data_IF_886658143953
#
_entry.id   IF_886658143953
#
_cell.length_a   1.000
_cell.length_b   1.000
_cell.length_c   1.000
_cell.angle_alpha   90.00
_cell.angle_beta   90.00
_cell.angle_gamma   90.00
#
_symmetry.space_group_name_H-M   'P 1'
#
loop_
_entity.id
_entity.type
_entity.pdbx_description
1 polymer ?
#
# COMPACT_ATOMS: atom_id res chain seq x y z
N UNK A 1 6.12 -20.70 51.08
CA UNK A 1 6.54 -20.22 49.36
C UNK A 1 7.88 -20.17 48.95
N UNK A 2 8.28 -21.45 48.23
CA UNK A 2 9.96 -21.51 48.24
C UNK A 2 10.68 -19.84 47.84
N UNK A 3 11.63 -19.72 48.15
CA UNK A 3 12.40 -18.29 47.20
C UNK A 3 12.69 -19.18 45.89
N UNK A 4 12.57 -20.08 45.79
CA UNK A 4 12.27 -20.56 44.42
C UNK A 4 11.33 -19.88 43.23
N UNK A 5 9.84 -19.90 43.86
CA UNK A 5 9.11 -19.83 42.89
C UNK A 5 9.14 -18.11 42.69
N UNK A 6 9.54 -17.36 43.61
CA UNK A 6 9.64 -16.09 43.49
C UNK A 6 10.85 -15.43 42.27
N UNK A 7 11.80 -16.42 42.11
CA UNK A 7 12.84 -15.93 41.41
C UNK A 7 12.29 -16.48 40.11
N UNK A 8 11.63 -17.40 39.84
CA UNK A 8 11.03 -18.03 38.57
C UNK A 8 9.70 -16.95 38.09
N UNK A 9 8.60 -16.63 39.46
CA UNK A 9 7.57 -15.39 39.18
C UNK A 9 8.79 -13.52 38.23
N UNK A 10 9.55 -13.75 38.94
CA UNK A 10 10.19 -12.56 38.56
C UNK A 10 11.29 -12.75 36.98
N UNK A 11 11.57 -14.02 36.64
CA UNK A 11 11.71 -14.38 35.69
C UNK A 11 11.17 -14.45 34.26
N UNK A 12 9.55 -14.93 34.89
CA UNK A 12 8.60 -15.00 34.17
C UNK A 12 8.32 -13.31 33.56
N UNK A 13 8.11 -12.66 34.77
CA UNK A 13 7.66 -11.46 34.48
C UNK A 13 8.62 -10.40 33.93
N UNK A 14 9.70 -10.56 34.29
CA UNK A 14 10.89 -10.05 33.21
C UNK A 14 11.24 -10.26 31.64
N UNK A 15 10.60 -11.37 31.42
CA UNK A 15 10.33 -12.08 29.89
C UNK A 15 8.91 -11.41 29.39
N UNK A 16 8.06 -11.39 30.51
CA UNK A 16 6.46 -10.64 29.85
C UNK A 16 6.62 -9.42 28.99
N UNK A 17 8.10 -8.72 30.29
CA UNK A 17 7.95 -7.14 30.46
C UNK A 17 8.87 -6.84 29.10
N UNK A 18 9.72 -7.32 29.01
CA UNK A 18 11.02 -7.35 28.13
C UNK A 18 10.17 -7.71 26.65
N UNK A 19 9.47 -9.17 26.55
CA UNK A 19 8.87 -8.99 25.14
C UNK A 19 7.55 -7.85 24.63
N UNK A 20 7.00 -7.58 25.85
CA UNK A 20 6.06 -6.34 25.90
C UNK A 20 6.62 -5.17 25.35
N UNK A 21 7.52 -5.01 26.10
CA UNK A 21 9.01 -3.79 25.68
C UNK A 21 9.33 -3.58 24.04
N UNK A 22 9.70 -5.39 23.83
CA UNK A 22 9.73 -5.29 22.13
C UNK A 22 9.26 -5.12 21.32
N UNK A 23 8.04 -5.38 21.82
CA UNK A 23 6.62 -5.66 20.87
C UNK A 23 5.94 -3.60 20.48
N UNK A 24 6.05 -3.43 21.61
CA UNK A 24 5.66 -1.90 21.56
C UNK A 24 6.62 -0.94 20.90
N UNK A 25 8.19 -1.65 20.48
CA UNK A 25 9.01 -0.90 20.24
C UNK A 25 8.75 -0.79 18.39
N UNK A 26 8.87 -2.16 18.33
CA UNK A 26 8.00 -2.75 17.02
C UNK A 26 7.21 -2.12 16.34
N UNK A 27 6.10 -2.01 16.88
CA UNK A 27 4.93 -0.96 16.75
C UNK A 27 5.22 0.49 16.40
N UNK A 28 5.99 1.38 17.69
CA UNK A 28 6.18 2.37 17.20
C UNK A 28 7.19 2.90 16.20
N UNK A 29 7.93 2.00 16.30
CA UNK A 29 9.19 2.05 15.03
C UNK A 29 8.76 1.59 14.02
N UNK A 30 7.75 1.10 13.18
CA UNK A 30 6.71 0.19 12.51
C UNK A 30 6.02 1.58 11.93
N UNK A 31 4.93 2.29 12.73
CA UNK A 31 4.50 3.14 12.33
C UNK A 31 5.03 4.52 12.13
N UNK A 32 6.56 4.76 13.08
CA UNK A 32 7.35 5.76 12.15
C UNK A 32 7.86 5.51 11.08
N UNK A 33 8.12 4.67 10.39
CA UNK A 33 8.90 3.98 9.34
C UNK A 33 7.52 4.28 8.50
N UNK A 34 6.30 3.94 8.73
CA UNK A 34 5.16 4.40 7.63
C UNK A 34 4.82 5.68 7.53
N UNK A 35 5.30 6.52 8.24
CA UNK A 35 4.73 8.34 8.11
C UNK A 35 6.21 8.58 7.32
N UNK A 36 7.65 8.13 7.32
CA UNK A 36 8.50 8.44 6.53
C UNK A 36 8.29 8.13 5.21
N UNK A 37 7.76 6.62 4.83
CA UNK A 37 7.49 5.99 3.75
C UNK A 37 6.12 6.98 3.03
N UNK A 38 5.14 7.75 3.62
CA UNK A 38 4.18 8.36 3.13
C UNK A 38 4.38 9.94 2.55
N UNK A 39 5.56 10.06 3.56
CA UNK A 39 6.18 11.80 3.59
C UNK A 39 6.89 11.38 2.46
N UNK A 40 7.84 10.51 2.03
CA UNK A 40 8.73 10.32 0.62
C UNK A 40 7.92 9.58 -0.36
N UNK A 41 7.48 9.00 -0.09
CA UNK A 41 6.72 8.69 -1.32
C UNK A 41 4.96 9.57 -1.56
N UNK A 42 4.71 10.05 -0.94
CA UNK A 42 3.70 10.62 -1.92
C UNK A 42 3.64 11.63 -2.77
N UNK A 43 4.53 12.62 -3.19
CA UNK A 43 4.91 13.38 -4.05
C UNK A 43 4.99 12.55 -5.28
N UNK A 44 5.69 11.38 -5.32
CA UNK A 44 5.59 10.49 -6.68
C UNK A 44 3.89 9.91 -6.26
N UNK A 45 3.10 9.61 -5.32
CA UNK A 45 1.76 9.09 -5.47
C UNK A 45 0.81 10.14 -6.18
N UNK A 46 1.06 11.19 -6.22
CA UNK A 46 0.30 12.55 -6.67
C UNK A 46 0.51 12.63 -7.75
N UNK A 47 1.81 12.49 -8.36
CA UNK A 47 2.09 13.25 -9.61
C UNK A 47 1.22 11.64 -10.82
N UNK A 48 1.61 10.18 -10.26
CA UNK A 48 0.95 8.82 -10.70
C UNK A 48 -0.39 9.29 -10.71
N UNK A 49 -1.22 9.62 -9.98
CA UNK A 49 -2.44 9.72 -9.93
C UNK A 49 -3.34 10.71 -11.01
N UNK A 50 -2.69 11.75 -10.90
CA UNK A 50 -2.72 13.29 -11.75
C UNK A 50 -2.62 12.38 -12.90
N UNK A 51 -1.27 11.67 -13.41
CA UNK A 51 -1.55 11.26 -14.85
C UNK A 51 -2.06 10.34 -15.30
N UNK A 52 -2.50 9.67 -14.62
CA UNK A 52 -3.70 8.24 -14.77
C UNK A 52 -5.11 8.74 -14.57
N UNK A 53 -5.92 10.34 -14.17
CA UNK A 53 -7.14 10.90 -14.77
C UNK A 53 -6.80 11.96 -14.94
N UNK A 54 -5.54 12.51 -15.50
CA UNK A 54 -5.69 13.75 -16.72
C UNK A 54 -6.87 13.49 -17.82
N UNK A 55 -7.12 14.71 -17.74
CA UNK A 55 -7.72 14.15 -19.63
C UNK A 55 -6.43 14.40 -20.57
N UNK A 56 -6.80 14.16 -21.78
CA UNK A 56 -5.33 14.06 -22.95
C UNK A 56 -4.94 15.37 -23.11
N UNK A 57 -3.98 15.65 -23.28
CA UNK A 57 -3.31 16.89 -23.40
C UNK A 57 -3.08 17.63 -21.80
N UNK A 58 -3.44 17.85 -21.19
CA UNK A 58 -3.02 18.13 -19.84
C UNK A 58 -1.80 17.90 -19.23
N UNK A 59 -1.14 16.82 -19.90
CA UNK A 59 0.61 16.72 -19.32
C UNK A 59 1.21 15.89 -20.24
N UNK A 60 2.11 16.88 -20.83
CA UNK A 60 2.94 16.20 -21.34
C UNK A 60 3.96 14.50 -21.14
N UNK A 61 3.90 14.85 -19.50
CA UNK A 61 4.66 13.50 -18.85
C UNK A 61 4.80 13.86 -17.36
N UNK A 62 5.56 13.30 -16.45
CA UNK A 62 5.34 13.11 -15.02
C UNK A 62 6.12 14.26 -14.89
N UNK A 63 7.53 14.61 -15.49
CA UNK A 63 8.16 15.58 -15.03
C UNK A 63 7.48 17.30 -15.28
N UNK A 64 6.87 17.42 -16.55
CA UNK A 64 5.50 18.49 -16.71
C UNK A 64 4.20 18.55 -15.43
N UNK A 65 3.94 17.51 -14.99
CA UNK A 65 2.99 17.20 -14.11
C UNK A 65 3.24 17.87 -13.22
N UNK A 66 5.05 17.69 -12.52
CA UNK A 66 5.65 17.90 -11.41
C UNK A 66 5.66 19.63 -11.96
N UNK A 67 6.14 20.38 -12.54
CA UNK A 67 6.11 21.75 -12.98
C UNK A 67 5.20 22.41 -12.61
N UNK A 68 3.90 21.85 -13.48
CA UNK A 68 2.58 21.96 -13.04
C UNK A 68 1.75 22.37 -12.03
N UNK A 69 2.20 21.36 -10.91
CA UNK A 69 1.90 21.30 -9.57
C UNK A 69 2.56 22.47 -9.11
N UNK A 70 3.94 22.55 -9.44
CA UNK A 70 5.23 23.58 -8.37
C UNK A 70 4.27 24.85 -8.91
N UNK A 71 4.05 25.11 -9.84
CA UNK A 71 3.64 26.19 -10.56
C UNK A 71 2.48 26.87 -9.73
N UNK A 72 1.45 25.76 -10.23
CA UNK A 72 0.07 26.19 -9.48
C UNK A 72 0.27 26.20 -7.73
N UNK A 73 0.51 25.38 -7.37
CA UNK A 73 0.58 24.60 -5.96
C UNK A 73 1.27 25.03 -5.16
N UNK A 74 2.20 25.64 -5.57
CA UNK A 74 3.82 25.88 -4.91
C UNK A 74 4.55 24.33 -4.70
N UNK A 75 5.43 23.96 -3.66
CA UNK A 75 5.50 22.79 -2.91
C UNK A 75 4.91 21.60 -1.58
N UNK A 76 4.27 22.52 -1.58
CA UNK A 76 3.00 21.99 -0.61
C UNK A 76 1.92 21.31 -1.76
N UNK A 77 1.48 21.60 -2.67
CA UNK A 77 1.00 21.24 -3.76
C UNK A 77 1.26 19.64 -3.90
N UNK A 78 2.30 18.79 -3.72
CA UNK A 78 2.78 17.90 -3.85
C UNK A 78 2.26 17.01 -2.77
N UNK A 79 2.04 17.54 -1.79
CA UNK A 79 1.26 16.65 -0.64
C UNK A 79 0.07 16.69 -0.54
N UNK A 80 -0.96 17.18 -1.43
CA UNK A 80 -2.27 17.01 -1.73
C UNK A 80 -2.38 16.06 -1.34
N UNK A 81 -3.66 15.74 -0.50
CA UNK A 81 -4.47 14.34 -0.23
C UNK A 81 -3.03 13.53 0.44
N UNK A 82 -2.66 13.82 1.32
CA UNK A 82 -1.29 13.16 1.91
C UNK A 82 -2.03 12.24 3.55
N UNK A 83 -3.10 13.11 4.39
CA UNK A 83 -3.90 12.89 5.58
C UNK A 83 -4.39 11.86 5.01
N UNK A 84 -5.54 11.24 4.41
CA UNK A 84 -6.10 9.47 4.55
C UNK A 84 -4.96 8.95 4.27
N UNK A 85 -3.71 8.27 3.40
CA UNK A 85 -2.93 7.49 3.70
C UNK A 85 -2.56 7.49 5.46
N UNK A 86 -1.68 8.61 5.57
CA UNK A 86 -1.13 8.52 6.89
C UNK A 86 -2.42 8.17 8.38
N UNK A 87 -3.62 8.19 8.24
CA UNK A 87 -4.89 8.20 8.97
C UNK A 87 -5.44 6.18 8.86
N UNK A 88 -4.81 5.92 7.73
CA UNK A 88 -5.28 4.27 6.90
C UNK A 88 -4.13 3.66 7.24
N UNK A 89 -3.19 3.84 7.20
CA UNK A 89 -1.81 3.30 6.82
C UNK A 89 -1.79 1.92 8.03
N UNK A 90 -1.80 2.05 9.29
CA UNK A 90 -1.95 1.23 10.49
C UNK A 90 -2.80 0.17 10.17
N UNK A 91 -4.45 0.67 10.40
CA UNK A 91 -5.43 -0.24 10.15
C UNK A 91 -5.66 -0.75 9.00
N UNK A 92 -4.90 -0.41 7.69
CA UNK A 92 -4.93 -1.24 6.85
C UNK A 92 -4.22 -2.32 6.69
N UNK A 93 -2.81 -2.34 7.31
CA UNK A 93 -1.77 -3.25 7.41
C UNK A 93 -2.43 -4.13 8.15
N UNK A 94 -2.71 -3.87 9.70
CA UNK A 94 -3.50 -4.41 10.39
C UNK A 94 -3.97 -5.48 9.93
N UNK A 95 -5.79 -5.52 9.31
CA UNK A 95 -6.77 -5.94 8.60
C UNK A 95 -5.57 -6.93 7.77
N UNK A 96 -4.65 -6.54 6.85
CA UNK A 96 -4.02 -7.15 5.82
C UNK A 96 -3.55 -8.16 6.30
N UNK A 97 -2.50 -7.80 8.06
CA UNK A 97 -1.36 -9.28 8.38
C UNK A 97 -2.52 -9.96 8.77
N UNK A 98 -3.32 -9.50 9.29
CA UNK A 98 -4.66 -10.63 9.94
C UNK A 98 -5.39 -11.21 9.07
N UNK A 99 -6.42 -10.68 7.70
CA UNK A 99 -6.68 -11.68 6.48
C UNK A 99 -5.55 -12.51 6.08
N UNK A 100 -3.98 -11.95 6.36
CA UNK A 100 -2.73 -13.20 5.21
C UNK A 100 -2.93 -14.07 6.27
N UNK A 101 -2.82 -14.16 7.90
CA UNK A 101 -2.93 -15.37 8.25
C UNK A 101 -4.02 -15.84 8.31
N UNK A 102 -5.37 -15.63 8.09
CA UNK A 102 -6.35 -16.21 7.73
C UNK A 102 -6.67 -17.18 6.66
N UNK A 103 -6.15 -16.23 5.62
CA UNK A 103 -5.92 -17.02 4.20
C UNK A 103 -4.65 -17.90 3.98
N UNK A 104 -3.70 -18.08 4.99
CA UNK A 104 -3.11 -19.03 5.20
C UNK A 104 -3.30 -20.48 5.94
N UNK A 105 -4.84 -20.14 6.97
CA UNK A 105 -5.49 -20.84 7.73
C UNK A 105 -6.36 -21.64 6.71
N UNK A 106 -7.31 -20.88 5.85
CA UNK A 106 -8.05 -21.12 4.62
C UNK A 106 -7.38 -22.10 3.58
N UNK A 107 -5.79 -21.76 3.10
CA UNK A 107 -5.16 -22.51 2.38
C UNK A 107 -4.93 -24.08 2.79
N UNK A 108 -4.52 -24.19 3.81
CA UNK A 108 -4.05 -25.11 4.75
C UNK A 108 -5.42 -26.19 5.09
N UNK A 109 -6.50 -25.87 4.68
CA UNK A 109 -7.90 -26.42 5.14
C UNK A 109 -8.10 -27.25 3.92
N UNK A 110 -7.87 -26.57 2.75
CA UNK A 110 -7.78 -26.85 1.15
C UNK A 110 -7.22 -27.64 1.27
N UNK A 111 -5.97 -27.93 1.85
CA UNK A 111 -4.50 -28.92 0.92
C UNK A 111 -4.55 -29.69 2.22
N UNK A 112 -5.21 -30.87 2.56
CA UNK A 112 -5.40 -31.49 3.95
C UNK A 112 -4.07 -32.54 3.30
N UNK A 113 -3.92 -33.03 2.47
CA UNK A 113 -3.05 -34.03 2.09
C UNK A 113 -1.02 -33.71 1.78
N UNK A 114 -0.99 -32.60 2.79
CA UNK A 114 0.17 -32.05 2.41
C UNK A 114 1.34 -32.78 3.15
N UNK A 115 2.45 -32.94 2.20
CA UNK A 115 3.83 -33.61 2.44
C UNK A 115 4.80 -32.69 3.51
N UNK A 116 4.72 -31.53 2.77
CA UNK A 116 5.80 -30.43 3.54
C UNK A 116 5.04 -29.61 4.32
N UNK A 117 6.29 -28.85 5.27
CA UNK A 117 5.45 -28.07 6.04
C UNK A 117 5.45 -26.88 5.77
N UNK A 118 6.60 -26.33 4.42
CA UNK A 118 6.67 -25.04 3.68
C UNK A 118 5.49 -24.86 2.64
N UNK A 119 4.85 -23.49 2.93
CA UNK A 119 3.89 -22.96 1.64
C UNK A 119 4.74 -23.04 0.39
N UNK A 120 4.13 -23.53 -0.57
CA UNK A 120 4.41 -23.16 -2.07
C UNK A 120 4.35 -22.09 -2.39
N UNK A 121 4.54 -21.50 -3.50
CA UNK A 121 4.82 -20.22 -4.18
C UNK A 121 3.08 -20.06 -4.64
N UNK A 122 2.17 -21.53 -4.76
CA UNK A 122 1.10 -20.47 -5.43
C UNK A 122 0.19 -20.71 -4.16
N UNK A 123 0.52 -20.94 -2.81
CA UNK A 123 -0.01 -20.85 -1.67
C UNK A 123 -0.13 -19.99 -0.88
N UNK A 124 1.31 -19.22 -0.94
CA UNK A 124 1.57 -17.85 -0.41
C UNK A 124 0.86 -17.16 -1.51
N UNK A 125 0.59 -17.02 -2.78
CA UNK A 125 0.12 -16.17 -3.77
C UNK A 125 -1.64 -16.16 -3.31
N UNK A 126 -1.72 -17.37 -2.64
CA UNK A 126 -3.55 -17.20 -2.66
C UNK A 126 -3.95 -16.92 -0.94
N UNK A 127 -3.17 -16.89 -0.29
CA UNK A 127 -3.26 -16.84 1.19
C UNK A 127 -3.15 -14.88 1.22
N UNK A 128 -2.24 -14.18 -0.17
CA UNK A 128 -1.93 -12.90 0.01
C UNK A 128 -2.79 -12.42 -1.03
N UNK A 129 -3.60 -12.59 -1.94
CA UNK A 129 -5.15 -12.24 -2.87
C UNK A 129 -6.22 -12.59 -1.27
N UNK A 130 -6.10 -13.68 -0.72
CA UNK A 130 -7.30 -13.66 0.10
C UNK A 130 -7.26 -12.25 1.40
N UNK A 131 -6.60 -11.88 1.53
CA UNK A 131 -5.74 -11.27 3.00
C UNK A 131 -6.61 -9.89 2.07
N UNK A 132 -6.57 -9.66 0.61
CA UNK A 132 -6.37 -8.45 -0.01
C UNK A 132 -8.43 -8.12 0.31
N UNK A 133 -9.32 -8.55 0.18
CA UNK A 133 -10.66 -8.80 0.47
C UNK A 133 -10.90 -8.20 1.80
N UNK A 134 -10.15 -8.20 3.18
CA UNK A 134 -10.73 -7.70 4.75
C UNK A 134 -10.52 -6.70 4.16
N UNK A 135 -9.00 -6.21 3.72
CA UNK A 135 -8.35 -4.81 3.92
C UNK A 135 -8.62 -4.24 3.01
N UNK A 136 -9.80 -4.44 2.10
CA UNK A 136 -10.43 -3.64 0.86
C UNK A 136 -11.45 -3.08 1.37
N UNK A 137 -12.09 -3.27 2.41
CA UNK A 137 -13.22 -2.25 2.97
C UNK A 137 -12.36 -1.37 4.28
N UNK A 138 -11.16 -1.83 4.60
CA UNK A 138 -10.65 -0.36 5.22
C UNK A 138 -9.86 0.31 4.14
N UNK A 139 -9.31 0.41 2.66
CA UNK A 139 -8.48 0.98 2.12
C UNK A 139 -9.54 1.32 1.27
N UNK A 140 -10.59 0.84 0.57
CA UNK A 140 -11.50 1.81 -0.25
C UNK A 140 -11.82 3.23 0.16
N UNK A 141 -12.45 3.37 1.24
CA UNK A 141 -12.73 4.98 1.29
C UNK A 141 -11.43 5.69 2.08
N UNK A 142 -10.02 5.24 2.25
CA UNK A 142 -9.14 6.40 2.18
C UNK A 142 -8.57 6.33 0.96
N UNK A 143 -8.47 5.41 -0.02
CA UNK A 143 -8.23 5.98 -0.77
C UNK A 143 -9.06 6.61 -2.00
N UNK A 144 -10.26 5.71 -2.09
CA UNK A 144 -10.80 7.11 -2.71
C UNK A 144 -10.82 8.70 -1.99
N UNK A 145 -10.63 8.79 -1.14
CA UNK A 145 -10.92 9.97 -0.45
C UNK A 145 -8.93 10.27 -0.80
N UNK A 146 -8.03 9.85 -1.14
CA UNK A 146 -6.99 10.50 -1.21
C UNK A 146 -6.85 11.02 -2.55
N UNK A 147 -7.32 9.84 -3.78
CA UNK A 147 -7.15 10.00 -4.99
C UNK A 147 -8.14 11.04 -5.45
N UNK A 148 -9.30 11.60 -4.45
CA UNK A 148 -9.96 12.63 -4.93
C UNK A 148 -9.97 13.77 -4.82
N UNK A 149 -8.79 14.06 -3.40
CA UNK A 149 -7.88 15.10 -3.07
C UNK A 149 -6.49 15.20 -3.89
N UNK A 150 -6.38 14.20 -4.57
CA UNK A 150 -5.38 14.62 -5.32
C UNK A 150 -5.03 15.05 -6.39
N UNK A 151 -6.41 14.59 -6.93
CA UNK A 151 -6.48 15.50 -8.45
C UNK A 151 -7.52 16.86 -8.60
N UNK A 152 -7.69 17.38 -7.34
CA UNK A 152 -8.47 18.50 -7.19
C UNK A 152 -7.41 19.37 -7.56
N UNK A 153 -8.02 20.58 -7.91
CA UNK A 153 -6.98 21.86 -9.14
C UNK A 153 -6.56 21.35 -10.26
N UNK A 154 -6.76 19.69 -10.64
CA UNK A 154 -5.60 19.58 -12.19
C UNK A 154 -6.65 20.02 -13.30
N UNK A 155 -5.89 20.58 -14.19
CA UNK A 155 -6.33 20.93 -15.30
C UNK A 155 -6.70 22.36 -15.20
N UNK A 156 -6.71 23.38 -14.23
CA UNK A 156 -7.09 24.75 -13.93
C UNK A 156 -8.59 24.08 -13.20
N UNK A 157 -9.27 23.03 -13.09
CA UNK A 157 -10.00 23.10 -12.09
C UNK A 157 -10.12 23.63 -10.67
N UNK A 158 -11.41 23.86 -10.28
CA UNK A 158 -11.48 24.56 -8.54
C UNK A 158 -11.36 23.15 -7.76
N UNK A 159 -10.97 24.04 -6.26
CA UNK A 159 -10.99 23.00 -5.05
C UNK A 159 -11.79 22.87 -4.73
N UNK A 160 -12.64 21.34 -4.59
CA UNK A 160 -13.80 20.94 -4.24
C UNK A 160 -13.91 20.82 -2.71
N UNK A 161 -12.96 20.62 -2.37
CA UNK A 161 -12.76 19.90 -0.94
C UNK A 161 -11.86 19.95 -0.37
N UNK A 162 -12.16 20.42 1.24
CA UNK A 162 -11.18 20.93 2.27
C UNK A 162 -10.39 20.36 2.92
N UNK A 163 -10.90 19.04 2.65
CA UNK A 163 -10.21 18.03 3.64
C UNK A 163 -11.11 16.90 3.30
N UNK A 164 -10.08 15.65 4.17
CA UNK A 164 -10.73 14.08 4.01
C UNK A 164 -12.47 14.00 4.68
N UNK A 165 -12.69 14.92 5.93
CA UNK A 165 -13.91 14.72 6.34
C UNK A 165 -15.08 15.43 5.56
N UNK A 166 -14.71 16.39 4.53
CA UNK A 166 -14.96 17.32 3.51
C UNK A 166 -15.44 16.27 2.30
N UNK A 167 -14.50 15.28 1.85
CA UNK A 167 -14.80 14.59 1.13
C UNK A 167 -15.77 13.20 1.38
N UNK A 168 -15.43 12.84 2.79
CA UNK A 168 -16.44 11.93 3.41
C UNK A 168 -18.25 12.69 3.22
N UNK A 169 -18.08 13.34 3.85
CA UNK A 169 -19.62 14.40 3.69
C UNK A 169 -19.97 14.10 2.55
N UNK A 170 -19.39 14.84 1.26
CA UNK A 170 -19.55 15.26 0.36
C UNK A 170 -20.00 14.28 -0.01
N UNK A 171 -19.26 12.69 -0.15
CA UNK A 171 -19.61 11.34 -0.86
C UNK A 171 -20.96 11.02 -0.59
N UNK A 172 -21.39 11.25 1.08
CA UNK A 172 -22.16 10.42 1.53
C UNK A 172 -23.45 11.38 1.26
N UNK A 173 -23.78 12.98 0.98
CA UNK A 173 -24.42 13.47 0.58
C UNK A 173 -24.48 13.29 -1.15
N UNK A 174 -23.62 12.65 -1.46
CA UNK A 174 -23.86 12.66 -3.55
C UNK A 174 -24.61 11.37 -3.93
N UNK A 175 -24.62 10.41 -2.93
CA UNK A 175 -24.99 8.54 -2.67
C UNK A 175 -24.84 7.82 -1.87
N UNK A 176 -24.74 8.51 -0.63
CA UNK A 176 -24.38 7.81 0.62
C UNK A 176 -23.11 6.75 1.00
N UNK A 177 -23.51 5.99 1.65
CA UNK A 177 -22.42 4.71 1.93
C UNK A 177 -21.38 4.21 0.22
N UNK A 178 -23.25 4.17 -0.47
CA UNK A 178 -22.22 3.21 -1.97
C UNK A 178 -21.18 4.44 -3.05
N UNK A 179 -21.55 5.75 -2.04
CA UNK A 179 -20.49 6.44 -3.04
C UNK A 179 -19.31 6.37 -2.96
N UNK A 180 -19.38 6.24 -1.45
CA UNK A 180 -17.81 6.40 -0.39
C UNK A 180 -17.11 5.13 -0.76
N UNK A 181 -17.82 3.71 -0.75
CA UNK A 181 -17.44 2.62 -1.43
C UNK A 181 -17.33 2.76 -3.01
N UNK A 182 -17.56 3.41 -3.83
CA UNK A 182 -17.57 3.36 -5.58
C UNK A 182 -15.80 2.80 -5.73
N UNK A 183 -15.80 2.54 -6.52
CA UNK A 183 -14.05 1.91 -6.97
C UNK A 183 -13.97 0.81 -6.19
N UNK A 184 -14.43 0.10 -5.05
CA UNK A 184 -14.17 -1.04 -4.05
C UNK A 184 -13.61 -2.61 -4.95
N UNK A 185 -14.46 -2.43 -6.27
CA UNK A 185 -14.01 -3.78 -6.88
C UNK A 185 -13.00 -3.41 -7.74
N UNK A 186 -12.53 -2.31 -8.08
CA UNK A 186 -11.49 -1.69 -9.45
C UNK A 186 -10.27 -1.89 -8.20
N UNK A 187 -10.48 -1.05 -7.19
CA UNK A 187 -9.75 -1.59 -5.74
C UNK A 187 -8.89 -3.09 -5.64
N UNK A 188 -10.28 -4.14 -5.73
CA UNK A 188 -9.50 -5.15 -5.77
C UNK A 188 -9.12 -6.36 -6.25
N UNK A 189 -9.27 -5.81 -7.46
CA UNK A 189 -9.41 -6.45 -9.07
C UNK A 189 -7.29 -5.39 -9.06
N UNK A 190 -6.74 -4.86 -8.39
CA UNK A 190 -5.63 -4.08 -8.36
C UNK A 190 -4.74 -4.89 -7.37
N UNK A 191 -5.38 -5.20 -5.74
CA UNK A 191 -5.16 -5.60 -4.51
C UNK A 191 -4.99 -7.17 -4.62
N UNK A 192 -5.37 -7.58 -4.96
CA UNK A 192 -5.65 -9.14 -4.95
C UNK A 192 -4.71 -9.63 -5.75
N UNK A 193 -4.18 -9.70 -7.47
CA UNK A 193 -3.20 -9.40 -8.26
C UNK A 193 -1.97 -8.78 -7.48
N UNK A 194 -2.02 -7.99 -7.15
CA UNK A 194 -1.01 -6.98 -6.93
C UNK A 194 -0.33 -7.59 -5.53
N UNK A 195 -1.07 -8.30 -4.39
CA UNK A 195 -0.68 -8.65 -3.32
C UNK A 195 0.21 -10.20 -3.78
N UNK A 196 -0.85 -11.01 -4.05
CA UNK A 196 -0.08 -12.43 -4.93
C UNK A 196 1.26 -11.79 -5.86
N UNK A 197 1.36 -11.40 -6.24
CA UNK A 197 2.53 -10.91 -6.95
C UNK A 197 3.67 -10.09 -6.60
N UNK A 198 3.42 -9.60 -5.28
CA UNK A 198 4.38 -8.81 -3.94
C UNK A 198 4.74 -10.09 -3.27
N UNK A 199 3.94 -11.13 -2.97
CA UNK A 199 4.26 -12.20 -2.19
C UNK A 199 5.51 -13.22 -2.99
N UNK A 200 5.02 -13.84 -4.44
CA UNK A 200 5.75 -14.19 -5.22
C UNK A 200 7.42 -13.56 -5.47
N UNK A 201 7.32 -12.44 -5.39
CA UNK A 201 8.44 -11.55 -6.15
C UNK A 201 9.43 -11.81 -4.66
N UNK A 202 8.73 -10.90 -3.82
CA UNK A 202 9.60 -11.31 -2.34
C UNK A 202 10.39 -12.86 -1.89
N UNK A 203 9.34 -13.55 -2.30
CA UNK A 203 9.44 -15.05 -1.88
C UNK A 203 10.78 -15.92 -3.03
N UNK A 204 10.63 -15.46 -4.57
CA UNK A 204 11.48 -16.03 -5.19
C UNK A 204 12.79 -15.29 -5.54
N UNK A 205 12.62 -13.66 -4.78
CA UNK A 205 14.04 -13.07 -5.10
C UNK A 205 14.73 -13.58 -3.32
N UNK A 206 14.18 -13.63 -2.18
CA UNK A 206 14.66 -14.67 -1.15
C UNK A 206 15.55 -16.01 -1.57
N UNK A 207 14.36 -16.90 -2.33
CA UNK A 207 15.30 -18.23 -2.80
C UNK A 207 16.81 -17.98 -3.64
N UNK A 208 16.06 -17.00 -4.74
CA UNK A 208 17.18 -16.88 -5.05
C UNK A 208 18.67 -15.72 -4.99
N UNK A 209 18.42 -15.13 -3.73
CA UNK A 209 19.59 -14.66 -2.40
C UNK A 209 20.21 -15.59 -1.60
N UNK A 210 19.18 -16.80 -1.41
CA UNK A 210 20.05 -17.54 -0.15
C UNK A 210 20.60 -18.24 -0.90
N UNK A 211 22.20 -18.76 0.14
CA UNK A 211 23.23 -19.45 -0.44
C UNK A 211 22.61 -21.28 -0.23
N UNK A 212 23.29 -21.92 -0.94
CA UNK A 212 22.64 -23.76 -0.46
C UNK A 212 22.52 -23.86 0.67
N UNK A 213 23.24 -23.51 1.77
CA UNK A 213 23.50 -23.98 3.23
C UNK A 213 23.27 -23.17 3.83
N UNK A 214 21.94 -22.14 3.47
CA UNK A 214 21.44 -21.47 4.64
C UNK A 214 20.20 -21.17 4.95
N UNK A 215 19.56 -20.99 5.92
CA UNK A 215 17.85 -20.78 5.90
C UNK A 215 17.94 -19.19 5.16
N UNK A 216 16.55 -19.14 4.89
CA UNK A 216 16.33 -17.56 4.28
C UNK A 216 16.16 -16.94 5.24
N UNK A 217 15.67 -17.48 6.70
CA UNK A 217 15.58 -16.57 7.99
C UNK A 217 17.35 -15.84 8.16
N UNK A 218 18.44 -16.76 7.37
CA UNK A 218 19.54 -15.92 7.65
C UNK A 218 20.06 -15.03 6.61
N UNK A 219 19.09 -14.52 5.81
CA UNK A 219 19.32 -13.38 5.14
C UNK A 219 19.88 -11.74 5.66
N UNK A 220 20.85 -11.57 5.36
CA UNK A 220 21.80 -9.84 5.53
C UNK A 220 20.41 -8.92 4.97
N UNK A 221 20.46 -8.11 5.94
CA UNK A 221 19.23 -6.55 5.79
C UNK A 221 19.31 -6.50 4.63
N UNK A 222 20.27 -6.08 3.79
CA UNK A 222 20.50 -5.93 2.59
C UNK A 222 19.96 -6.56 1.67
N UNK A 223 20.09 -7.96 1.33
CA UNK A 223 19.16 -9.22 0.27
C UNK A 223 17.98 -8.76 0.63
N UNK A 224 17.44 -8.63 1.73
CA UNK A 224 16.11 -8.72 2.53
C UNK A 224 15.68 -7.00 2.34
N UNK A 225 16.11 -6.13 2.20
CA UNK A 225 15.67 -4.69 1.53
C UNK A 225 15.55 -4.77 -0.07
N UNK A 226 16.56 -5.90 -0.88
CA UNK A 226 16.74 -5.55 -2.13
C UNK A 226 15.29 -6.49 -2.96
N UNK A 227 15.06 -7.55 -2.08
CA UNK A 227 14.07 -8.77 -2.27
C UNK A 227 12.57 -7.66 -1.57
N UNK A 228 12.25 -6.70 -1.36
CA UNK A 228 11.22 -6.77 -1.04
C UNK A 228 10.86 -4.82 -1.71
N UNK A 229 12.20 -4.42 -2.50
CA UNK A 229 12.14 -3.78 -3.90
C UNK A 229 12.10 -4.47 -4.88
N UNK A 230 12.67 -5.74 -5.10
CA UNK A 230 11.97 -6.29 -5.98
C UNK A 230 10.02 -6.79 -6.13
N UNK A 231 9.93 -7.11 -5.34
CA UNK A 231 8.80 -7.47 -4.57
C UNK A 231 7.69 -6.16 -5.18
N UNK A 232 8.26 -4.92 -4.54
CA UNK A 232 7.77 -3.98 -5.22
C UNK A 232 7.49 -3.85 -6.93
N UNK A 233 8.96 -3.59 -7.59
CA UNK A 233 8.34 -3.74 -9.07
C UNK A 233 7.54 -5.18 -9.67
N UNK A 234 7.80 -6.03 -8.72
CA UNK A 234 6.65 -7.09 -9.76
C UNK A 234 5.02 -6.73 -9.33
N UNK A 235 4.96 -6.63 -8.02
CA UNK A 235 3.69 -5.84 -8.14
C UNK A 235 3.04 -4.37 -8.62
N UNK A 236 3.59 -3.87 -9.26
CA UNK A 236 3.33 -2.56 -9.89
C UNK A 236 3.76 -2.73 -11.54
N UNK A 237 4.17 -3.71 -11.92
CA UNK A 237 4.26 -4.73 -13.42
C UNK A 237 2.90 -4.85 -13.80
N UNK A 238 2.26 -5.44 -12.28
CA UNK A 238 0.85 -6.45 -12.63
C UNK A 238 -0.34 -5.19 -12.62
N UNK A 239 -0.10 -4.14 -11.09
CA UNK A 239 -1.08 -3.34 -10.77
C UNK A 239 -1.41 -1.91 -11.38
N UNK A 240 -0.30 -1.86 -12.16
CA UNK A 240 -0.74 -0.07 -13.24
C UNK A 240 -1.78 -0.57 -13.99
N UNK A 241 -1.96 -1.24 -14.79
CA UNK A 241 -3.02 -1.18 -15.48
C UNK A 241 -4.82 -1.14 -14.60
N UNK A 242 -4.97 -2.13 -13.92
CA UNK A 242 -6.25 -2.29 -12.69
C UNK A 242 -6.01 -0.46 -11.52
N UNK A 243 -5.05 0.12 -11.17
CA UNK A 243 -4.96 1.21 -11.00
C UNK A 243 -5.33 2.66 -11.72
N UNK A 244 -4.81 2.59 -12.89
CA UNK A 244 -5.48 3.51 -13.72
C UNK A 244 -6.76 3.42 -13.67
N UNK A 245 -7.46 2.33 -14.02
CA UNK A 245 -9.17 2.53 -14.29
C UNK A 245 -9.69 2.77 -13.27
N UNK A 246 -9.23 2.12 -11.89
CA UNK A 246 -9.53 2.56 -10.51
C UNK A 246 -9.39 3.79 -10.01
N UNK A 247 -8.47 4.39 -10.40
CA UNK A 247 -8.43 6.00 -10.14
C UNK A 247 -9.35 6.93 -10.87
N UNK A 248 -9.83 6.72 -12.20
CA UNK A 248 -10.64 7.04 -13.42
C UNK A 248 -11.91 7.06 -12.64
N UNK A 249 -12.39 5.62 -12.13
CA UNK A 249 -13.61 4.92 -11.44
C UNK A 249 -13.89 5.87 -10.64
N UNK A 250 -12.85 6.08 -9.56
CA UNK A 250 -12.94 7.11 -8.12
C UNK A 250 -12.97 8.08 -8.21
N UNK A 251 -12.75 9.02 -9.74
CA UNK A 251 -12.58 10.24 -9.58
C UNK A 251 -13.86 10.87 -10.46
N UNK A 252 -14.33 9.84 -11.51
CA UNK A 252 -15.31 10.46 -12.77
C UNK A 252 -16.65 10.88 -11.95
N UNK A 253 -17.47 11.47 -12.34
CA UNK A 253 -18.67 12.27 -11.62
C UNK A 253 -19.11 10.45 -11.71
N UNK A 254 -20.33 10.56 -11.08
CA UNK A 254 -21.72 8.97 -10.57
C UNK A 254 -22.34 9.42 -12.70
N UNK A 255 -21.86 7.80 -12.48
CA UNK A 255 -22.68 7.50 -13.88
C UNK A 255 -21.97 7.03 -15.11
N UNK A 256 -20.94 7.77 -14.86
CA UNK A 256 -19.88 7.95 -16.11
C UNK A 256 -19.33 6.74 -16.44
N UNK A 257 -19.02 5.60 -15.88
CA UNK A 257 -18.51 4.10 -16.07
C UNK A 257 -19.43 3.25 -15.22
N UNK A 258 -19.76 2.16 -15.98
CA UNK A 258 -21.14 1.48 -15.36
C UNK A 258 -20.19 -0.22 -14.93
N UNK A 259 -19.05 0.08 -15.02
CA UNK A 259 -17.57 -1.53 -14.38
C UNK A 259 -16.19 -0.62 -14.70
N UNK A 260 -15.46 -2.17 -14.21
CA UNK A 260 -14.28 -2.01 -14.75
C UNK A 260 -14.01 -1.77 -16.31
N UNK A 261 -14.57 -2.98 -16.81
CA UNK A 261 -14.58 -2.93 -18.25
C UNK A 261 -15.17 -1.65 -18.96
N UNK A 262 -16.35 -1.53 -18.57
CA UNK A 262 -16.84 -0.41 -19.64
C UNK A 262 -15.28 0.66 -19.17
N UNK A 263 -15.28 0.94 -18.24
CA UNK A 263 -13.92 1.95 -17.54
C UNK A 263 -12.73 1.42 -18.92
N UNK A 264 -12.12 0.67 -19.21
CA UNK A 264 -11.28 0.03 -19.68
C UNK A 264 -11.45 0.30 -21.56
N UNK A 265 -12.66 -0.12 -21.87
CA UNK A 265 -12.98 -0.04 -23.24
C UNK A 265 -12.80 1.44 -23.57
N UNK A 266 -13.64 2.34 -22.85
CA UNK A 266 -13.84 3.47 -23.02
C UNK A 266 -12.28 4.59 -23.00
N UNK A 267 -11.39 4.09 -22.17
CA UNK A 267 -10.28 4.36 -21.61
C UNK A 267 -9.21 3.66 -22.98
N UNK A 268 -9.67 2.71 -23.52
CA UNK A 268 -8.62 2.39 -24.96
C UNK A 268 -9.39 3.12 -25.78
N UNK A 269 -10.39 3.49 -26.38
CA UNK A 269 -11.01 3.71 -26.96
C UNK A 269 -10.67 5.74 -27.24
N UNK A 270 -10.65 6.16 -26.08
CA UNK A 270 -10.48 7.49 -25.86
C UNK A 270 -8.63 7.88 -26.08
N UNK A 271 -8.23 7.29 -25.31
CA UNK A 271 -6.72 7.45 -24.57
C UNK A 271 -5.53 6.64 -25.22
N UNK A 272 -6.17 5.61 -26.00
CA UNK A 272 -5.80 4.51 -26.32
C UNK A 272 -4.71 3.53 -25.67
N UNK A 273 -3.92 2.07 -25.29
CA UNK A 273 -4.22 1.18 -24.91
C UNK A 273 -2.78 1.20 -23.98
N UNK A 274 -1.69 2.64 -24.33
CA UNK A 274 -0.70 2.81 -23.84
C UNK A 274 -1.17 3.94 -22.11
N UNK A 275 -2.60 4.20 -22.47
CA UNK A 275 -3.13 4.63 -21.32
C UNK A 275 -3.26 4.48 -20.05
N UNK A 276 -3.88 2.67 -19.91
CA UNK A 276 -3.14 2.10 -19.15
C UNK A 276 -1.85 1.67 -18.52
N UNK A 277 -1.00 2.62 -18.94
CA UNK A 277 0.65 2.19 -18.23
C UNK A 277 0.94 3.86 -17.85
N UNK A 278 -0.59 4.91 -17.79
CA UNK A 278 0.02 6.02 -16.87
C UNK A 278 0.05 5.87 -15.56
N UNK A 279 1.49 7.08 -15.28
CA UNK A 279 2.17 6.53 -13.80
C UNK A 279 3.12 5.56 -13.32
N UNK A 280 3.08 4.32 -14.59
CA UNK A 280 3.96 3.86 -13.88
C UNK A 280 5.98 3.95 -13.79
N UNK A 281 6.09 4.96 -14.56
CA UNK A 281 7.40 5.57 -13.98
C UNK A 281 7.37 6.55 -12.71
N UNK A 282 6.57 6.91 -12.37
CA UNK A 282 6.58 7.30 -10.79
C UNK A 282 6.43 6.66 -10.02
N UNK A 283 5.10 5.52 -10.40
CA UNK A 283 5.48 4.07 -9.18
C UNK A 283 6.35 3.64 -8.91
N UNK A 284 7.24 2.76 -10.26
CA UNK A 284 8.83 2.81 -10.48
C UNK A 284 9.85 3.52 -9.19
N UNK A 285 9.89 4.70 -9.47
CA UNK A 285 10.69 5.97 -8.64
C UNK A 285 10.51 6.40 -7.50
N UNK A 286 9.12 5.69 -7.03
CA UNK A 286 8.66 5.59 -5.62
C UNK A 286 9.48 4.70 -4.90
N UNK A 287 9.38 3.39 -5.09
CA UNK A 287 9.57 2.40 -4.83
C UNK A 287 11.25 2.10 -4.02
N UNK A 288 12.20 2.87 -4.53
CA UNK A 288 13.40 2.77 -3.42
C UNK A 288 13.37 3.98 -2.71
N UNK A 289 13.06 5.27 -3.11
CA UNK A 289 13.15 6.19 -1.88
C UNK A 289 12.03 5.94 -1.02
N UNK A 290 10.86 5.42 -0.90
CA UNK A 290 9.97 5.46 0.00
C UNK A 290 10.14 4.29 1.12
N UNK A 291 11.06 3.12 0.20
CA UNK A 291 11.09 2.08 0.73
C UNK A 291 12.82 2.38 1.94
N UNK A 292 13.62 2.93 1.37
CA UNK A 292 14.95 3.45 2.23
C UNK A 292 14.41 4.30 3.42
N UNK A 293 13.17 5.26 2.93
CA UNK A 293 12.98 6.29 4.22
C UNK A 293 12.17 5.37 5.47
N UNK A 294 11.51 4.23 4.78
CA UNK A 294 10.62 3.44 5.95
C UNK A 294 12.15 2.95 6.90
N UNK A 295 12.81 2.32 6.45
CA UNK A 295 13.75 1.47 6.71
C UNK A 295 14.61 2.70 7.57
N UNK A 296 14.64 3.33 7.13
CA UNK A 296 16.05 4.79 7.91
C UNK A 296 15.02 5.43 8.97
N UNK A 297 13.39 5.53 8.92
CA UNK A 297 12.46 5.98 9.81
C UNK A 297 12.58 4.60 11.23
N UNK A 298 12.26 3.19 11.30
CA UNK A 298 12.25 2.35 11.45
C UNK A 298 13.54 2.44 12.51
N UNK A 299 14.66 2.08 11.86
CA UNK A 299 16.10 2.58 12.47
C UNK A 299 16.33 3.32 13.13
N UNK A 300 16.19 4.76 13.22
CA UNK A 300 16.48 5.86 13.54
C UNK A 300 15.67 5.88 14.96
N UNK A 301 13.84 5.23 15.02
CA UNK A 301 12.82 5.76 15.51
C UNK A 301 13.72 4.25 16.89
N UNK A 302 14.26 3.12 16.47
CA UNK A 302 14.36 2.01 17.47
C UNK A 302 15.50 2.58 18.24
N UNK A 303 16.20 3.46 17.98
CA UNK A 303 17.77 3.65 18.54
C UNK A 303 17.50 4.60 19.47
N UNK A 304 16.50 5.07 19.34
CA UNK A 304 15.73 6.45 20.39
C UNK A 304 14.97 5.50 21.30
N UNK A 305 14.21 5.12 20.74
CA UNK A 305 13.55 3.84 21.96
C UNK A 305 14.12 3.20 22.59
N UNK A 306 15.48 2.69 22.14
CA UNK A 306 15.87 1.62 23.24
C UNK A 306 16.86 2.76 24.16
N UNK A 307 17.42 3.59 23.87
CA UNK A 307 17.92 4.57 24.86
C UNK A 307 16.70 5.13 25.66
N UNK A 308 14.90 4.70 25.88
CA UNK A 308 14.50 5.57 26.70
C UNK A 308 13.95 4.29 27.12
N UNK A 309 13.77 2.97 27.17
CA UNK A 309 13.26 2.12 27.82
C UNK A 309 13.32 0.17 27.04
#
# INVERSE_FOLDING_TARGET
MSSTDAVEDIAQSQKVTSSTASSVKAFISGGFGGVCAVLVGHPFDLIKTRLQTAQPGTYKGAIDAVKKTLAKDGATGLYRGMVPPLLGVTPIFAVSFWGYDLGQKLVLRFTPNRTSKEFTTAEYAAAGFLSAIPQTFVAAPVERAKVLLQVQGQGGGEQKYKGVIDVVKGLYKEGGVRSIFRGTGATLARDGPGSAAYFVGYEVTKKALTPANSSSSDLNLGAVIFAGGMAGVTMWSIAIPPDVLKSRIQTAPAGTYNGLLDCARKTIAADGIAALWKGFGPAMARAFPANAATFLGVEASRKVLDNLF
#
